data_IF_452677984204
#
_entry.id   IF_452677984204
#
_cell.length_a   1.000
_cell.length_b   1.000
_cell.length_c   1.000
_cell.angle_alpha   90.00
_cell.angle_beta   90.00
_cell.angle_gamma   90.00
#
_symmetry.space_group_name_H-M   'P 1'
#
loop_
_entity.id
_entity.type
_entity.pdbx_description
1 polymer ?
#
# COMPACT_ATOMS: atom_id res chain seq x y z
N UNK A 1 -4.71 -21.00 8.75
CA UNK A 1 -3.42 -19.97 8.57
C UNK A 1 -3.31 -19.80 6.97
N UNK A 2 -3.07 -21.01 6.35
CA UNK A 2 -3.47 -21.22 4.56
C UNK A 2 -4.64 -21.05 3.97
N UNK A 3 -5.73 -20.73 4.02
CA UNK A 3 -6.92 -20.32 3.63
C UNK A 3 -6.75 -18.34 3.89
N UNK A 4 -6.35 -18.61 5.44
CA UNK A 4 -6.32 -17.17 5.80
C UNK A 4 -5.20 -15.93 5.27
N UNK A 5 -4.23 -16.91 4.76
CA UNK A 5 -3.22 -15.77 3.80
C UNK A 5 -3.46 -15.96 1.92
N UNK A 6 -4.57 -16.85 1.53
CA UNK A 6 -5.34 -16.66 -0.04
C UNK A 6 -6.26 -15.74 0.40
N UNK A 7 -7.25 -15.79 1.69
CA UNK A 7 -7.96 -14.56 1.61
C UNK A 7 -7.18 -13.35 1.82
N UNK A 8 -6.53 -13.26 2.72
CA UNK A 8 -5.42 -11.83 2.77
C UNK A 8 -4.97 -11.73 1.53
N UNK A 9 -4.49 -12.47 0.78
CA UNK A 9 -3.61 -11.76 -0.58
C UNK A 9 -4.97 -11.73 -2.09
N UNK A 10 -6.19 -12.33 -1.26
CA UNK A 10 -7.12 -11.80 -2.58
C UNK A 10 -7.87 -10.21 -1.67
N UNK A 11 -7.61 -9.78 -0.97
CA UNK A 11 -8.24 -8.68 -0.36
C UNK A 11 -6.90 -8.07 -0.91
N UNK A 12 -5.65 -7.86 -1.46
CA UNK A 12 -4.84 -6.93 -2.39
C UNK A 12 -5.95 -6.68 -3.43
N UNK A 13 -5.92 -7.27 -4.36
CA UNK A 13 -6.99 -7.47 -5.25
C UNK A 13 -8.55 -6.70 -5.28
N UNK A 14 -8.97 -6.91 -4.56
CA UNK A 14 -10.09 -6.13 -4.07
C UNK A 14 -10.24 -4.67 -3.60
N UNK A 15 -8.67 -4.15 -3.14
CA UNK A 15 -8.20 -3.13 -2.70
C UNK A 15 -8.42 -2.19 -4.04
N UNK A 16 -7.17 -2.81 -4.87
CA UNK A 16 -6.85 -2.48 -5.92
C UNK A 16 -8.07 -1.42 -7.19
N UNK A 17 -8.89 -3.44 -6.86
CA UNK A 17 -10.10 -2.67 -7.85
C UNK A 17 -11.40 -1.74 -6.90
N UNK A 18 -11.63 -1.51 -5.46
CA UNK A 18 -12.00 -0.82 -5.13
C UNK A 18 -11.69 0.79 -5.46
N UNK A 19 -10.10 1.05 -5.37
CA UNK A 19 -9.68 2.02 -5.66
C UNK A 19 -9.77 2.83 -6.99
N UNK A 20 -9.52 1.63 -7.63
CA UNK A 20 -9.81 2.35 -9.11
C UNK A 20 -11.57 2.57 -9.45
N UNK A 21 -12.18 1.88 -9.11
CA UNK A 21 -13.39 2.40 -8.93
C UNK A 21 -13.92 3.35 -8.19
N UNK A 22 -13.26 3.85 -7.33
CA UNK A 22 -13.79 5.52 -6.51
C UNK A 22 -13.05 6.21 -7.65
N UNK A 23 -11.61 6.30 -8.26
CA UNK A 23 -10.86 7.01 -9.22
C UNK A 23 -11.97 7.09 -10.49
N UNK A 24 -12.95 6.33 -11.56
CA UNK A 24 -13.54 5.83 -12.14
C UNK A 24 -15.13 7.36 -11.99
N UNK A 25 -15.46 6.55 -10.83
CA UNK A 25 -16.98 7.90 -10.17
C UNK A 25 -16.35 9.21 -9.87
N UNK A 26 -14.98 9.71 -9.10
CA UNK A 26 -15.40 10.44 -8.64
C UNK A 26 -14.59 11.56 -9.50
N UNK A 27 -13.38 10.72 -10.74
CA UNK A 27 -12.40 11.45 -11.76
C UNK A 27 -11.94 12.74 -10.63
N UNK A 28 -11.27 12.30 -9.91
CA UNK A 28 -10.77 13.64 -8.96
C UNK A 28 -10.28 14.74 -9.61
N UNK A 29 -10.06 15.71 -9.42
CA UNK A 29 -9.14 17.02 -10.02
C UNK A 29 -7.85 17.19 -9.13
N UNK A 30 -7.31 16.70 -9.54
CA UNK A 30 -5.59 16.28 -9.05
C UNK A 30 -4.52 17.63 -10.05
N UNK A 31 -4.47 18.45 -8.71
CA UNK A 31 -3.30 19.54 -9.42
C UNK A 31 -2.14 18.99 -9.63
N UNK A 32 -1.57 20.05 -10.88
CA UNK A 32 -0.22 19.14 -11.37
C UNK A 32 0.88 19.40 -10.97
N UNK A 33 0.90 19.79 -9.68
CA UNK A 33 2.00 19.94 -8.55
C UNK A 33 2.14 19.14 -7.85
N UNK A 34 0.88 18.39 -7.52
CA UNK A 34 0.80 16.69 -6.81
C UNK A 34 0.79 15.37 -7.61
N UNK A 35 1.28 15.48 -9.48
CA UNK A 35 1.20 14.57 -10.12
C UNK A 35 2.28 13.71 -9.74
N UNK A 36 3.78 14.30 -9.72
CA UNK A 36 4.61 13.61 -9.15
C UNK A 36 4.50 12.83 -7.82
N UNK A 37 4.04 13.51 -6.58
CA UNK A 37 3.60 13.27 -5.76
C UNK A 37 2.55 11.69 -5.59
N UNK A 38 1.48 11.88 -7.02
CA UNK A 38 0.75 10.85 -6.46
C UNK A 38 1.64 9.59 -7.46
N UNK A 39 1.83 9.57 -8.13
CA UNK A 39 3.29 8.51 -9.51
C UNK A 39 3.67 8.08 -8.28
N UNK A 40 4.47 9.10 -7.38
CA UNK A 40 5.39 8.53 -6.32
C UNK A 40 4.93 7.54 -5.22
N UNK A 41 4.00 7.73 -5.18
CA UNK A 41 2.61 7.31 -3.90
C UNK A 41 2.08 5.97 -4.69
N UNK A 42 1.85 5.66 -5.58
CA UNK A 42 1.55 4.59 -6.46
C UNK A 42 2.73 3.71 -6.50
N UNK A 43 3.89 3.88 -7.24
CA UNK A 43 4.68 3.30 -7.19
C UNK A 43 5.25 3.13 -6.28
N UNK A 44 5.42 3.28 -5.20
CA UNK A 44 5.57 2.65 -3.79
C UNK A 44 4.88 1.69 -2.68
N UNK A 45 3.44 1.79 -3.25
CA UNK A 45 2.40 1.04 -2.76
C UNK A 45 2.70 0.11 -3.84
N UNK A 46 2.67 0.10 -4.78
CA UNK A 46 2.60 -1.10 -5.74
C UNK A 46 4.18 -1.92 -5.82
N UNK A 47 5.59 -1.31 -5.34
CA UNK A 47 6.72 -1.90 -4.63
C UNK A 47 6.49 -2.83 -3.32
N UNK A 48 5.35 -2.08 -2.99
CA UNK A 48 5.05 -3.03 -1.42
C UNK A 48 4.78 -4.54 -1.65
N UNK A 49 3.56 -4.64 -2.58
CA UNK A 49 2.82 -5.39 -3.05
C UNK A 49 3.76 -6.66 -4.37
N UNK A 50 4.39 -5.91 -4.85
CA UNK A 50 5.56 -6.89 -5.84
C UNK A 50 6.85 -7.40 -4.90
N UNK A 51 7.15 -6.95 -3.91
CA UNK A 51 7.81 -7.10 -2.62
C UNK A 51 7.58 -8.72 -1.90
N UNK A 52 6.07 -8.80 -2.05
CA UNK A 52 5.47 -9.92 -0.95
C UNK A 52 5.28 -11.06 -2.02
N UNK A 53 5.12 -10.59 -3.27
CA UNK A 53 5.11 -12.06 -4.09
C UNK A 53 6.16 -13.05 -3.81
N UNK A 54 7.19 -12.90 -4.33
CA UNK A 54 8.92 -13.81 -4.28
C UNK A 54 8.40 -14.48 -2.72
N UNK A 55 8.46 -13.35 -1.80
CA UNK A 55 7.99 -13.95 0.18
C UNK A 55 6.90 -15.24 0.27
N UNK A 56 5.95 -14.96 -0.32
CA UNK A 56 4.91 -15.51 -0.23
C UNK A 56 5.56 -17.19 -0.62
N UNK A 57 5.95 -16.89 -2.18
CA UNK A 57 6.86 -18.28 -2.90
C UNK A 57 7.70 -18.87 -2.10
N UNK A 58 8.54 -18.28 -1.27
CA UNK A 58 9.50 -18.87 -0.56
C UNK A 58 9.43 -19.35 0.46
N UNK A 59 8.33 -19.18 1.21
CA UNK A 59 7.07 -19.84 2.44
C UNK A 59 6.73 -21.48 2.17
N UNK A 60 6.44 -21.45 0.71
CA UNK A 60 6.71 -23.16 0.20
C UNK A 60 8.01 -23.80 0.38
N UNK A 61 8.77 -23.33 -0.06
CA UNK A 61 9.94 -24.02 -0.88
C UNK A 61 11.24 -23.58 0.02
N UNK A 62 11.74 -22.33 1.19
CA UNK A 62 12.34 -21.93 1.74
C UNK A 62 12.14 -20.93 2.76
N UNK A 63 11.41 -21.33 3.76
CA UNK A 63 10.73 -20.94 4.79
C UNK A 63 11.87 -19.89 5.13
N UNK A 64 13.21 -20.56 5.55
CA UNK A 64 14.35 -20.15 6.14
C UNK A 64 14.37 -18.66 5.93
N UNK A 65 14.29 -18.42 4.68
CA UNK A 65 14.54 -17.12 3.81
C UNK A 65 12.94 -15.93 3.96
N UNK A 66 12.18 -16.76 4.54
CA UNK A 66 11.00 -15.74 4.50
C UNK A 66 11.09 -14.20 5.06
N UNK A 67 12.04 -14.50 6.20
CA UNK A 67 12.29 -13.48 7.32
C UNK A 67 13.35 -12.19 6.87
N UNK A 68 13.95 -12.51 5.99
CA UNK A 68 14.90 -11.81 5.04
C UNK A 68 14.52 -11.19 4.12
N UNK A 69 12.93 -11.50 3.35
CA UNK A 69 12.61 -11.53 2.23
C UNK A 69 11.60 -10.29 2.53
N UNK A 70 10.78 -10.22 3.74
CA UNK A 70 9.99 -9.81 4.67
C UNK A 70 10.30 -8.27 4.82
N UNK A 71 11.52 -8.28 4.94
CA UNK A 71 12.15 -6.50 5.40
C UNK A 71 11.76 -5.21 4.38
N UNK A 72 11.67 -6.14 3.06
CA UNK A 72 11.62 -5.07 1.74
C UNK A 72 10.04 -4.73 1.55
N UNK A 73 9.02 -5.68 2.20
CA UNK A 73 7.95 -5.12 1.65
C UNK A 73 7.43 -3.97 3.00
N UNK A 74 7.78 -4.53 4.23
CA UNK A 74 7.90 -3.24 5.47
C UNK A 74 8.76 -1.93 4.72
N UNK A 75 9.51 -1.84 4.03
CA UNK A 75 10.65 -1.05 4.10
C UNK A 75 9.57 0.27 2.58
N UNK A 76 9.04 -0.84 1.79
CA UNK A 76 8.20 -0.10 0.51
C UNK A 76 6.49 0.22 1.62
N UNK A 77 6.29 -0.33 2.28
CA UNK A 77 4.99 0.55 3.32
C UNK A 77 5.53 1.77 3.84
N UNK A 78 6.70 1.88 4.76
CA UNK A 78 7.07 3.01 5.55
C UNK A 78 7.25 4.29 4.61
N UNK A 79 8.09 3.69 3.01
CA UNK A 79 8.05 4.61 2.62
C UNK A 79 6.74 5.29 1.76
N UNK A 80 5.98 4.52 1.41
CA UNK A 80 4.59 5.08 1.24
C UNK A 80 3.92 5.70 1.94
N UNK A 81 3.88 5.57 3.27
CA UNK A 81 3.01 6.11 4.84
C UNK A 81 3.92 7.02 4.42
N UNK A 82 5.46 7.93 4.58
CA UNK A 82 6.22 8.99 4.58
C UNK A 82 5.91 9.62 3.27
N UNK A 83 5.10 9.41 2.10
CA UNK A 83 5.18 10.01 0.84
C UNK A 83 3.42 10.43 1.00
N UNK A 84 2.48 9.58 1.20
CA UNK A 84 1.22 9.82 1.72
C UNK A 84 1.17 10.90 2.87
N UNK A 85 1.70 10.73 3.78
CA UNK A 85 1.75 12.20 5.01
C UNK A 85 2.75 13.03 4.20
N UNK A 86 3.29 13.17 3.75
CA UNK A 86 3.90 14.56 2.73
C UNK A 86 2.96 14.88 1.81
N UNK A 87 2.38 14.58 1.46
CA UNK A 87 0.95 14.61 0.51
C UNK A 87 -0.24 15.61 1.18
N UNK A 88 -0.23 14.82 2.02
CA UNK A 88 -1.35 15.10 2.80
C UNK A 88 -1.11 16.69 3.76
N UNK A 89 0.23 16.75 3.78
CA UNK A 89 0.78 18.26 4.75
C UNK A 89 0.76 19.37 3.84
N UNK A 90 1.25 19.06 2.32
CA UNK A 90 1.56 19.99 1.29
C UNK A 90 0.10 20.19 0.74
N UNK A 91 -1.06 19.45 0.71
CA UNK A 91 -2.53 19.90 0.33
C UNK A 91 -2.86 20.72 1.40
N UNK A 92 -2.90 20.31 2.95
CA UNK A 92 -3.57 20.89 4.27
C UNK A 92 -2.53 22.07 4.30
N UNK A 93 -1.54 21.92 3.87
CA UNK A 93 -0.51 23.78 4.79
C UNK A 93 0.13 24.39 3.72
N UNK A 94 0.19 23.66 2.50
CA UNK A 94 0.72 24.83 1.60
C UNK A 94 -0.21 25.55 0.28
N UNK A 95 -1.10 24.67 0.10
CA UNK A 95 -1.67 24.82 -1.11
C UNK A 95 -3.09 25.40 -0.35
N UNK A 96 -2.76 26.89 -0.48
CA UNK A 96 -4.24 28.15 0.03
C UNK A 96 -5.09 28.40 -0.94
N UNK A 97 -4.77 27.74 -1.92
CA UNK A 97 -6.12 28.02 -3.24
C UNK A 97 -7.05 26.98 -3.37
N UNK A 98 -6.73 26.18 -2.68
CA UNK A 98 -7.76 25.16 -2.45
C UNK A 98 -9.14 25.08 -1.26
N UNK A 99 -10.19 24.95 -1.95
CA UNK A 99 -11.30 24.95 -0.56
C UNK A 99 -11.15 23.45 -0.28
N UNK A 100 -12.07 23.34 1.37
CA UNK A 100 -11.64 22.45 1.96
C UNK A 100 -11.98 21.27 1.75
N UNK A 101 -12.91 21.08 0.93
CA UNK A 101 -13.87 20.21 0.21
C UNK A 101 -12.61 19.42 -0.10
N UNK A 102 -11.74 20.11 -1.76
CA UNK A 102 -11.08 19.56 -2.89
C UNK A 102 -9.82 19.02 -2.15
N UNK A 103 -9.04 19.87 -0.82
CA UNK A 103 -8.35 19.34 0.39
C UNK A 103 -8.78 17.99 0.77
N UNK A 104 -10.07 17.38 1.21
CA UNK A 104 -10.61 16.23 1.64
C UNK A 104 -10.42 15.66 0.52
N UNK A 105 -11.17 15.88 -0.58
CA UNK A 105 -11.11 14.64 -1.67
C UNK A 105 -9.55 13.97 -1.82
N UNK A 106 -8.76 14.75 -2.42
CA UNK A 106 -7.02 14.85 -2.78
C UNK A 106 -6.50 13.95 -1.18
N UNK A 107 -6.92 13.81 0.16
CA UNK A 107 -6.70 13.61 1.27
C UNK A 107 -7.21 12.05 0.52
N UNK A 108 -8.47 11.73 0.49
CA UNK A 108 -9.14 10.61 0.29
C UNK A 108 -8.31 9.51 -0.50
N UNK A 109 -8.24 9.87 -1.78
CA UNK A 109 -7.17 9.57 -2.98
C UNK A 109 -6.17 9.18 -1.93
N UNK A 110 -5.39 9.92 -1.68
CA UNK A 110 -3.86 9.93 -1.14
C UNK A 110 -4.06 8.67 0.01
N UNK A 111 -5.19 8.43 0.56
CA UNK A 111 -5.11 7.33 1.94
C UNK A 111 -5.45 6.01 0.90
N UNK A 112 -6.65 5.84 -0.11
CA UNK A 112 -6.95 4.92 -1.10
C UNK A 112 -5.82 4.10 -1.71
N UNK A 113 -4.56 5.08 -2.50
CA UNK A 113 -3.31 4.26 -2.81
C UNK A 113 -2.64 3.90 -1.77
N UNK A 114 -2.50 4.90 -0.25
CA UNK A 114 -2.20 4.17 1.08
C UNK A 114 -2.07 2.94 0.94
N UNK A 115 -3.21 2.89 1.17
CA UNK A 115 -3.82 1.38 1.95
C UNK A 115 -3.57 0.09 1.51
N UNK A 116 -3.29 0.15 -0.12
CA UNK A 116 -2.59 -0.63 -1.12
C UNK A 116 -0.97 -1.39 -0.81
N UNK A 117 -0.66 -0.88 0.25
CA UNK A 117 0.99 -1.19 0.81
C UNK A 117 0.09 -1.77 2.41
N UNK A 118 -0.51 -1.33 2.73
CA UNK A 118 -0.84 -1.67 4.31
C UNK A 118 -1.50 -3.19 3.85
N UNK A 119 -2.10 -3.03 3.06
CA UNK A 119 -2.82 -4.60 2.87
C UNK A 119 -1.37 -6.05 2.36
N UNK A 120 -0.69 -5.45 1.47
CA UNK A 120 0.94 -6.20 1.50
C UNK A 120 1.14 -5.95 2.85
N UNK A 121 1.31 -5.24 4.03
CA UNK A 121 2.17 -5.53 4.82
C UNK A 121 1.56 -6.47 6.08
N UNK A 122 -0.22 -6.24 5.77
CA UNK A 122 -0.86 -6.87 6.47
C UNK A 122 -1.00 -8.83 6.65
N UNK A 123 -0.64 -9.14 5.03
CA UNK A 123 -0.14 -10.53 4.72
C UNK A 123 1.12 -10.85 5.19
N UNK A 124 2.31 -9.71 4.70
CA UNK A 124 3.30 -9.76 5.53
C UNK A 124 3.76 -10.14 6.87
N UNK A 125 2.94 -9.77 7.73
CA UNK A 125 2.78 -9.92 9.41
C UNK A 125 2.25 -11.20 9.41
N UNK A 126 0.77 -11.60 8.67
CA UNK A 126 0.49 -12.88 8.91
C UNK A 126 1.81 -14.57 8.33
N UNK A 127 2.39 -14.01 6.85
CA UNK A 127 3.72 -14.82 6.46
C UNK A 127 4.34 -14.99 7.90
N UNK A 128 5.07 -13.51 8.37
CA UNK A 128 6.21 -13.66 9.41
C UNK A 128 5.17 -14.60 10.57
N UNK A 129 4.65 -14.78 11.13
CA UNK A 129 3.81 -15.93 12.03
C UNK A 129 3.63 -17.05 11.69
N UNK A 130 3.44 -17.12 10.17
CA UNK A 130 3.41 -18.85 9.98
C UNK A 130 5.03 -19.06 9.53
N UNK A 131 5.58 -18.24 8.88
CA UNK A 131 7.06 -19.07 9.01
C UNK A 131 7.37 -18.97 10.51
N UNK A 132 7.65 -18.49 11.07
CA UNK A 132 7.53 -19.04 13.20
C UNK A 132 7.49 -20.35 13.33
N UNK A 133 5.54 -20.48 13.39
CA UNK A 133 5.39 -21.51 13.75
C UNK A 133 5.76 -22.42 13.11
N UNK A 134 6.00 -22.65 11.96
CA UNK A 134 6.27 -23.43 11.03
C UNK A 134 8.16 -24.40 11.55
N UNK A 135 9.02 -23.58 12.40
CA UNK A 135 10.24 -23.88 12.74
C UNK A 135 10.11 -24.06 14.17
N UNK A 136 8.71 -24.12 14.86
CA UNK A 136 8.85 -24.63 16.13
C UNK A 136 8.24 -26.16 16.14
#
# INVERSE_FOLDING_TARGET
>A
DLLKLLDDMDTILDTVKENLSQFDVEMPSIPVELNQDFNKLTELSVSAVESLLPTVRAFFRTPDTVRDQLHRVYFFEKETDKMALAIKKKVFHEMTNLNLSEKFHLRYFTLHIENVSDVAQKVADLLSIMAIKRTI
#
